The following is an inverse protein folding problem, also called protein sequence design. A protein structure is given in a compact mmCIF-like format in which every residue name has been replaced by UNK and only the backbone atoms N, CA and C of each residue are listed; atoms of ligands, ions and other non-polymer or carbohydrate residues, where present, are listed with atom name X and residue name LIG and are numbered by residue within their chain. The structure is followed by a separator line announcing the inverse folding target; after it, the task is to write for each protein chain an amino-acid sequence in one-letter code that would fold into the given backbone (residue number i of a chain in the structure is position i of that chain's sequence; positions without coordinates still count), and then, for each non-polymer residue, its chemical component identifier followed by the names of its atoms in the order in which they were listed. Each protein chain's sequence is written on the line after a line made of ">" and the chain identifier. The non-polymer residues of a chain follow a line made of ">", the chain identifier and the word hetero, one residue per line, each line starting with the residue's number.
data_IF_033811445144
#
_entry.id   IF_033811445144
#
_cell.length_a   1.000
_cell.length_b   1.000
_cell.length_c   1.000
_cell.angle_alpha   90.00
_cell.angle_beta   90.00
_cell.angle_gamma   90.00
#
_symmetry.space_group_name_H-M   'P 1'
#
loop_
_entity.id
_entity.type
_entity.pdbx_description
1 polymer ?
#
# COMPACT_ATOMS: atom_id res chain seq x y z
N UNK A 1 -12.26 -4.65 61.63
CA UNK A 1 -12.62 -5.47 60.00
C UNK A 1 -12.82 -4.52 59.05
N UNK A 2 -12.14 -4.35 58.26
CA UNK A 2 -11.31 -5.14 56.80
C UNK A 2 -12.63 -4.96 55.95
N UNK A 3 -12.96 -4.20 55.33
CA UNK A 3 -13.13 -4.75 53.76
C UNK A 3 -13.56 -3.34 52.82
N UNK A 4 -12.89 -2.39 52.16
CA UNK A 4 -12.77 -1.28 51.53
C UNK A 4 -11.69 -1.18 50.63
N UNK A 5 -11.65 -1.89 49.65
CA UNK A 5 -10.09 -1.99 48.70
C UNK A 5 -10.40 -2.98 47.53
N UNK A 6 -10.57 -2.69 46.41
CA UNK A 6 -10.55 -3.27 45.21
C UNK A 6 -11.50 -1.90 44.77
N UNK A 7 -11.95 -0.59 44.58
CA UNK A 7 -12.44 -0.03 43.49
C UNK A 7 -11.36 0.92 42.61
N UNK A 8 -10.15 1.59 43.41
CA UNK A 8 -8.96 2.23 42.61
C UNK A 8 -8.20 1.72 41.46
N UNK A 9 -8.62 0.58 41.43
CA UNK A 9 -7.28 -0.49 40.52
C UNK A 9 -8.04 -0.84 39.29
N UNK A 10 -9.46 -0.56 38.97
CA UNK A 10 -9.99 -0.70 37.65
C UNK A 10 -9.85 0.50 36.80
N UNK A 11 -9.71 1.57 37.23
CA UNK A 11 -9.95 2.70 36.73
C UNK A 11 -8.72 3.58 36.39
N UNK A 12 -7.93 2.66 36.12
CA UNK A 12 -6.32 2.86 35.33
C UNK A 12 -6.16 2.09 34.31
N UNK A 13 -6.89 1.19 33.97
CA UNK A 13 -7.02 0.17 32.75
C UNK A 13 -7.70 0.80 31.72
N UNK A 14 -8.32 2.00 31.38
CA UNK A 14 -9.19 2.67 30.84
C UNK A 14 -8.44 3.49 29.45
N UNK A 15 -7.12 4.34 29.42
CA UNK A 15 -6.41 4.93 28.84
C UNK A 15 -5.79 4.59 27.96
N UNK A 16 -5.50 3.14 27.70
CA UNK A 16 -4.25 2.87 27.10
C UNK A 16 -4.49 2.23 25.48
N UNK A 17 -5.79 2.92 25.09
CA UNK A 17 -5.70 2.08 23.86
C UNK A 17 -6.60 3.16 22.94
N UNK A 18 -5.69 4.21 22.61
CA UNK A 18 -6.20 5.16 21.53
C UNK A 18 -4.74 6.31 21.31
N UNK A 19 -3.73 5.32 20.78
CA UNK A 19 -2.68 6.38 20.16
C UNK A 19 -1.61 5.19 19.15
N UNK A 20 -2.09 5.21 18.16
CA UNK A 20 -0.45 4.46 17.62
C UNK A 20 0.66 5.09 17.77
N UNK A 21 1.26 5.09 18.76
CA UNK A 21 2.78 5.92 19.29
C UNK A 21 3.54 4.14 19.32
N UNK A 22 4.32 4.72 18.62
CA UNK A 22 5.56 3.36 18.49
C UNK A 22 5.88 3.60 20.14
N UNK A 23 5.69 2.92 21.05
CA UNK A 23 6.31 2.68 22.03
C UNK A 23 7.30 1.58 22.27
N UNK A 24 8.95 1.77 21.14
CA UNK A 24 9.36 0.68 21.09
C UNK A 24 11.15 1.55 20.58
N UNK A 25 11.56 2.44 21.09
CA UNK A 25 12.94 2.98 21.27
C UNK A 25 12.58 4.51 22.08
N UNK A 26 13.70 4.28 22.75
CA UNK A 26 14.14 5.96 23.55
C UNK A 26 15.18 6.83 22.72
N UNK A 27 14.87 6.29 21.16
CA UNK A 27 15.55 7.33 20.54
C UNK A 27 14.54 8.56 20.08
N UNK A 28 15.06 9.61 20.44
CA UNK A 28 14.24 10.76 20.23
C UNK A 28 14.42 10.32 18.47
N UNK A 29 13.01 10.90 17.58
CA UNK A 29 13.16 10.80 16.24
C UNK A 29 14.14 11.98 15.55
N UNK A 30 14.70 11.99 14.91
CA UNK A 30 15.71 13.37 14.22
C UNK A 30 14.41 13.86 13.69
N UNK A 31 15.28 15.37 13.93
CA UNK A 31 14.11 16.42 13.08
C UNK A 31 13.50 16.52 12.05
N UNK A 32 14.23 15.95 11.21
CA UNK A 32 13.61 15.95 9.68
C UNK A 32 12.14 14.96 9.58
N UNK A 33 11.90 13.75 10.90
CA UNK A 33 10.86 13.19 11.02
C UNK A 33 9.46 14.30 11.17
N UNK A 34 9.59 15.09 12.17
CA UNK A 34 8.42 15.71 12.62
C UNK A 34 7.85 17.16 11.39
N UNK A 35 8.93 17.31 10.95
CA UNK A 35 9.10 18.23 9.68
C UNK A 35 8.08 17.54 8.76
N UNK A 36 8.61 16.57 8.07
CA UNK A 36 7.53 15.08 7.01
C UNK A 36 6.37 14.99 7.73
N UNK A 37 6.02 14.64 9.41
CA UNK A 37 5.31 14.73 9.60
C UNK A 37 3.89 15.81 9.14
N UNK A 38 4.10 16.72 9.51
CA UNK A 38 3.85 18.38 9.30
C UNK A 38 3.11 18.44 7.58
N UNK A 39 4.26 18.25 6.60
CA UNK A 39 4.27 18.43 5.03
C UNK A 39 2.94 17.17 5.11
N UNK A 40 3.30 16.12 5.51
CA UNK A 40 2.03 15.12 5.18
C UNK A 40 0.70 15.49 5.73
N UNK A 41 0.66 16.18 6.72
CA UNK A 41 -0.41 16.32 6.78
C UNK A 41 -1.02 17.74 6.62
N UNK A 42 0.07 18.86 6.35
CA UNK A 42 -0.70 19.50 5.25
C UNK A 42 -0.72 19.15 4.05
N UNK A 43 0.09 18.84 3.31
CA UNK A 43 -0.04 18.40 1.63
C UNK A 43 -1.19 17.08 1.60
N UNK A 44 -1.60 16.65 2.40
CA UNK A 44 -2.22 14.79 2.20
C UNK A 44 -1.05 14.18 1.40
N UNK A 45 -1.55 13.26 1.20
CA UNK A 45 -0.90 11.90 0.03
C UNK A 45 -1.17 12.60 -1.07
N UNK A 46 -0.41 12.76 -2.29
CA UNK A 46 -0.61 13.24 -3.76
C UNK A 46 -1.48 12.23 -3.85
N UNK A 47 -2.44 12.58 -4.77
CA UNK A 47 -3.71 11.88 -5.25
C UNK A 47 -3.09 11.16 -6.85
N UNK A 48 -2.85 9.77 -6.46
CA UNK A 48 -1.79 8.97 -7.21
C UNK A 48 -2.92 9.00 -8.34
N UNK A 49 -4.17 8.75 -8.28
CA UNK A 49 -5.16 7.95 -9.37
C UNK A 49 -6.36 8.29 -8.99
N UNK A 50 -7.36 8.72 -9.22
CA UNK A 50 -9.16 8.70 -9.76
C UNK A 50 -9.17 7.37 -9.56
N UNK A 51 -9.77 6.77 -8.09
CA UNK A 51 -10.08 5.45 -8.10
C UNK A 51 -11.76 5.83 -8.48
N UNK A 52 -12.36 5.14 -8.96
CA UNK A 52 -13.75 5.18 -9.26
C UNK A 52 -14.21 4.75 -7.57
N UNK A 53 -14.84 6.11 -6.89
CA UNK A 53 -15.75 6.09 -5.88
C UNK A 53 -17.24 5.16 -5.79
N UNK A 54 -18.05 4.71 -5.25
CA UNK A 54 -19.31 4.55 -5.58
C UNK A 54 -19.54 5.70 -4.63
N UNK A 55 -20.83 6.50 -5.36
CA UNK A 55 -21.12 7.75 -4.49
C UNK A 55 -21.90 7.26 -3.62
N UNK A 56 -21.37 8.32 -2.43
CA UNK A 56 -22.11 7.70 -0.80
C UNK A 56 -23.29 8.60 -1.01
N UNK A 57 -24.44 7.86 -1.15
CA UNK A 57 -26.01 8.19 -1.08
C UNK A 57 -25.66 8.64 0.44
N UNK A 58 -25.71 9.91 0.54
CA UNK A 58 -26.04 10.46 2.31
C UNK A 58 -27.07 9.56 2.97
N UNK A 59 -26.28 8.33 3.30
CA UNK A 59 -27.11 7.45 4.67
C UNK A 59 -26.45 7.83 6.00
N UNK A 60 -27.25 8.94 6.50
CA UNK A 60 -27.48 9.32 7.96
C UNK A 60 -26.52 8.26 8.70
N UNK A 61 -25.53 9.01 9.72
CA UNK A 61 -25.08 7.87 11.07
C UNK A 61 -23.92 7.31 10.65
N UNK A 62 -22.65 7.65 11.03
CA UNK A 62 -21.72 6.71 10.73
C UNK A 62 -21.56 5.71 11.95
N UNK A 63 -22.37 4.80 12.08
CA UNK A 63 -22.65 3.71 12.55
C UNK A 63 -21.96 2.45 12.00
N UNK A 64 -20.57 1.91 12.63
CA UNK A 64 -20.14 1.00 12.27
C UNK A 64 -21.14 -0.41 11.65
N UNK A 65 -21.35 -0.01 10.40
CA UNK A 65 -22.33 -0.95 9.93
C UNK A 65 -21.30 -2.43 10.52
N UNK A 66 -22.28 -3.51 10.88
CA UNK A 66 -21.80 -4.99 11.40
C UNK A 66 -21.55 -5.63 10.13
N UNK A 67 -20.31 -6.12 9.70
CA UNK A 67 -19.85 -6.86 8.34
C UNK A 67 -20.79 -7.52 7.75
N UNK A 68 -21.38 -8.70 9.20
CA UNK A 68 -22.10 -9.59 8.88
C UNK A 68 -23.83 -8.80 8.38
N UNK A 69 -23.71 -7.71 8.85
CA UNK A 69 -25.77 -7.50 8.73
C UNK A 69 -25.87 -7.37 7.08
N UNK A 70 -26.79 -7.69 6.75
CA UNK A 70 -27.80 -7.87 5.21
C UNK A 70 -27.17 -6.08 4.65
N UNK A 71 -27.31 -5.15 5.26
CA UNK A 71 -27.35 -4.17 4.97
C UNK A 71 -25.57 -3.58 4.30
N UNK A 72 -24.49 -4.30 4.89
CA UNK A 72 -23.17 -4.32 4.60
C UNK A 72 -23.47 -5.05 3.57
N UNK A 73 -23.52 -6.30 3.33
CA UNK A 73 -24.05 -7.32 2.36
C UNK A 73 -24.25 -6.61 0.92
N UNK A 74 -26.00 -5.86 0.84
CA UNK A 74 -26.16 -5.11 -0.03
C UNK A 74 -25.19 -3.84 -0.36
N UNK A 75 -24.33 -3.41 0.23
CA UNK A 75 -23.83 -1.91 -0.14
C UNK A 75 -22.53 -2.69 -0.54
N UNK A 76 -21.83 -3.83 -0.05
CA UNK A 76 -20.92 -4.84 -0.72
C UNK A 76 -21.21 -5.13 -2.72
N UNK A 77 -22.33 -5.76 -2.73
CA UNK A 77 -23.14 -5.81 -3.88
C UNK A 77 -23.10 -4.68 -4.69
N UNK A 78 -24.02 -3.60 -4.29
CA UNK A 78 -23.22 -2.19 -4.77
C UNK A 78 -22.31 -1.70 -5.42
N UNK A 79 -21.10 -1.79 -4.71
CA UNK A 79 -19.89 -1.56 -4.50
C UNK A 79 -19.14 -2.27 -5.75
N UNK A 80 -19.13 -3.66 -5.99
CA UNK A 80 -18.98 -4.26 -6.69
C UNK A 80 -19.24 -4.50 -7.97
N UNK A 81 -20.71 -3.92 -8.31
CA UNK A 81 -21.76 -3.85 -9.78
C UNK A 81 -20.67 -2.62 -10.00
N UNK A 82 -20.79 -1.24 -9.25
CA UNK A 82 -20.40 0.16 -9.74
C UNK A 82 -19.02 0.05 -10.34
N UNK A 83 -17.77 -0.99 -9.62
CA UNK A 83 -16.64 -0.85 -9.99
C UNK A 83 -16.43 -1.91 -11.16
N UNK A 84 -17.02 -2.57 -11.90
CA UNK A 84 -17.14 -3.73 -12.94
C UNK A 84 -17.83 -2.93 -13.87
N UNK A 85 -19.61 -1.74 -13.46
CA UNK A 85 -19.47 -1.04 -14.49
C UNK A 85 -18.21 -0.43 -15.13
N UNK A 86 -17.56 0.42 -14.05
CA UNK A 86 -16.34 1.65 -14.05
C UNK A 86 -15.69 0.60 -15.14
N UNK A 87 -14.93 -0.62 -14.96
CA UNK A 87 -13.82 -1.82 -15.62
C UNK A 87 -14.70 -1.35 -16.89
N UNK A 88 -15.58 -2.28 -17.40
CA UNK A 88 -16.64 -2.28 -18.69
C UNK A 88 -16.25 -0.61 -19.48
N UNK A 89 -16.53 0.13 -18.37
CA UNK A 89 -16.81 1.32 -19.22
C UNK A 89 -15.04 1.98 -20.06
N UNK A 90 -14.31 1.43 -19.16
CA UNK A 90 -12.51 2.23 -19.14
C UNK A 90 -12.40 1.71 -20.71
N UNK A 91 -12.07 2.72 -21.43
CA UNK A 91 -11.16 2.44 -22.64
C UNK A 91 -10.11 1.84 -22.87
N UNK A 92 -9.31 1.13 -21.37
CA UNK A 92 -8.03 0.39 -21.37
C UNK A 92 -8.82 -1.43 -20.87
N UNK A 93 -10.00 -1.66 -20.68
CA UNK A 93 -10.52 -2.46 -20.21
C UNK A 93 -11.11 -3.13 -21.80
N UNK A 94 -10.62 -2.32 -23.13
CA UNK A 94 -10.75 -2.91 -24.12
C UNK A 94 -10.66 -4.22 -24.20
N UNK A 95 -11.08 -5.54 -24.81
CA UNK A 95 -10.73 -6.38 -25.43
C UNK A 95 -9.31 -6.44 -25.89
N UNK A 96 -8.60 -7.34 -25.92
CA UNK A 96 -7.39 -7.08 -26.97
C UNK A 96 -8.04 -7.57 -28.06
N UNK A 97 -8.04 -6.81 -29.38
CA UNK A 97 -8.06 -7.53 -30.43
C UNK A 97 -7.21 -8.63 -31.53
N UNK A 98 -5.78 -8.96 -30.41
CA UNK A 98 -5.34 -9.63 -30.78
C UNK A 98 -5.94 -11.02 -29.89
N UNK A 99 -5.39 -12.30 -31.07
CA UNK A 99 -5.71 -13.95 -30.33
C UNK A 99 -4.28 -13.96 -29.18
N UNK A 100 -4.41 -15.04 -28.33
CA UNK A 100 -3.82 -15.68 -27.62
C UNK A 100 -2.01 -15.74 -28.51
N UNK A 101 -2.51 -16.57 -29.55
CA UNK A 101 -1.44 -16.71 -30.57
C UNK A 101 -0.74 -15.24 -30.91
N UNK A 102 -1.36 -15.26 -31.53
CA UNK A 102 -0.63 -13.36 -32.24
C UNK A 102 -0.01 -12.65 -30.71
N UNK A 103 -0.40 -12.33 -29.67
CA UNK A 103 0.15 -11.77 -28.46
C UNK A 103 1.29 -13.02 -28.20
N UNK A 104 1.71 -14.23 -28.30
CA UNK A 104 2.66 -15.11 -28.13
C UNK A 104 4.09 -14.98 -29.13
N UNK A 105 3.12 -14.69 -30.95
CA UNK A 105 3.82 -14.44 -32.13
C UNK A 105 4.61 -12.72 -31.79
N UNK A 106 4.07 -11.75 -30.94
CA UNK A 106 4.45 -10.19 -30.45
C UNK A 106 5.74 -10.61 -29.94
N UNK A 107 4.95 -11.27 -28.48
CA UNK A 107 6.37 -11.60 -27.48
C UNK A 107 7.71 -12.58 -28.35
N UNK A 108 7.46 -13.13 -28.60
CA UNK A 108 8.85 -13.88 -29.32
C UNK A 108 9.46 -12.74 -30.76
N UNK A 109 8.44 -11.44 -31.67
CA UNK A 109 9.33 -10.71 -32.40
C UNK A 109 9.86 -9.29 -31.37
N UNK A 110 9.58 -9.02 -30.12
CA UNK A 110 10.05 -8.00 -29.08
C UNK A 110 11.30 -9.33 -28.52
N UNK A 111 11.65 -10.30 -28.29
CA UNK A 111 12.43 -10.55 -27.76
C UNK A 111 13.38 -11.07 -28.78
N UNK A 112 13.09 -11.16 -29.99
CA UNK A 112 14.10 -11.15 -30.98
C UNK A 112 15.30 -9.80 -31.27
N UNK A 113 14.15 -8.59 -31.43
CA UNK A 113 15.11 -7.54 -31.24
C UNK A 113 16.07 -7.36 -30.07
N UNK A 114 15.54 -7.81 -28.46
CA UNK A 114 16.70 -7.74 -27.59
C UNK A 114 17.59 -8.76 -27.97
N UNK A 115 17.34 -10.08 -28.63
CA UNK A 115 18.58 -11.08 -28.51
C UNK A 115 19.60 -10.34 -30.20
N UNK A 116 20.36 -9.66 -29.58
CA UNK A 116 21.62 -9.08 -30.08
C UNK A 116 22.16 -7.47 -29.80
N UNK A 117 21.00 -7.22 -28.53
CA UNK A 117 21.19 -5.98 -28.05
C UNK A 117 21.51 -5.82 -26.72
N UNK A 118 22.72 -6.62 -25.95
CA UNK A 118 23.15 -6.66 -24.52
C UNK A 118 24.33 -5.87 -25.39
N UNK A 119 24.36 -4.71 -25.63
CA UNK A 119 25.70 -3.86 -25.88
C UNK A 119 26.00 -4.13 -24.57
N UNK A 120 27.34 -4.25 -23.95
CA UNK A 120 27.78 -3.88 -22.80
C UNK A 120 27.66 -2.89 -22.23
N UNK A 121 27.19 -3.05 -20.92
CA UNK A 121 27.27 -2.45 -19.77
C UNK A 121 28.13 -0.71 -19.83
N UNK A 122 28.34 -0.05 -20.97
CA UNK A 122 29.74 1.15 -21.07
C UNK A 122 29.27 2.29 -19.67
N UNK A 123 28.20 1.69 -19.00
CA UNK A 123 27.86 2.50 -17.98
C UNK A 123 28.96 2.20 -16.59
N UNK A 124 29.46 1.52 -16.82
CA UNK A 124 30.34 0.93 -15.79
C UNK A 124 31.72 0.27 -16.40
N UNK A 125 32.76 0.38 -16.21
CA UNK A 125 34.00 -0.17 -15.92
C UNK A 125 34.01 -1.50 -14.86
N UNK A 126 34.60 -2.57 -15.22
CA UNK A 126 34.87 -3.63 -14.67
C UNK A 126 35.56 -3.06 -13.06
N UNK A 127 36.08 -2.43 -12.88
CA UNK A 127 36.54 -1.95 -11.99
C UNK A 127 35.71 -0.80 -10.92
N UNK A 128 34.61 -0.02 -11.50
CA UNK A 128 33.82 0.22 -11.07
C UNK A 128 32.91 -0.75 -10.19
N UNK A 129 32.41 -1.64 -11.23
CA UNK A 129 31.53 -3.05 -10.42
C UNK A 129 32.34 -3.46 -9.56
N UNK A 130 33.50 -3.79 -9.59
CA UNK A 130 34.32 -4.27 -8.18
C UNK A 130 34.29 -3.44 -7.29
N UNK A 131 34.15 -2.07 -7.09
CA UNK A 131 34.30 -1.03 -6.58
C UNK A 131 33.34 -1.19 -5.44
N UNK A 132 31.99 -0.99 -6.26
CA UNK A 132 30.71 -0.84 -5.74
C UNK A 132 30.41 -2.62 -5.06
N UNK A 133 30.55 -3.34 -5.57
CA UNK A 133 30.07 -4.89 -4.67
C UNK A 133 30.60 -4.68 -3.41
N UNK A 134 32.48 -4.44 -3.52
CA UNK A 134 33.14 -4.48 -2.05
C UNK A 134 32.00 -3.56 -0.94
N UNK A 135 31.71 -2.60 -1.63
CA UNK A 135 30.84 -1.73 -0.51
C UNK A 135 30.36 -2.51 0.19
N UNK A 136 29.09 -3.15 -0.74
CA UNK A 136 27.88 -3.89 -0.39
C UNK A 136 28.18 -4.89 -0.06
N UNK A 137 28.81 -6.20 -0.12
CA UNK A 137 29.11 -7.17 0.50
C UNK A 137 29.73 -7.60 1.74
N UNK A 138 28.72 -7.15 2.38
CA UNK A 138 28.69 -7.30 4.30
C UNK A 138 28.20 -8.90 4.69
N UNK A 139 28.82 -9.18 5.68
CA UNK A 139 28.84 -10.83 5.90
C UNK A 139 27.31 -10.38 6.76
N UNK A 140 26.19 -11.31 6.10
CA UNK A 140 24.76 -11.37 6.58
C UNK A 140 24.71 -11.80 8.31
N UNK A 141 23.80 -11.71 8.94
CA UNK A 141 23.90 -11.44 10.09
C UNK A 141 23.64 -12.95 10.42
N UNK A 142 24.08 -13.63 10.88
CA UNK A 142 24.27 -15.07 11.37
C UNK A 142 23.58 -15.14 12.69
N UNK A 143 22.13 -15.91 12.91
CA UNK A 143 21.26 -16.29 14.19
C UNK A 143 21.92 -17.36 15.03
#
# INVERSE_FOLDING_TARGET
>A
MTKAWLIPVFALFVVGCTTTETTGSGVQPPEWYEQRQAELAARGFPQIANVPTVPQTETDGDESIDADSKRAKDQAVRRRTALYQAIVKDPRAAPTYLTPQEIAAWGQEQLSKLEGRPGPADFLTDQEVASLRARFDRRRARR
#
